data_IF_933980992965
#
_entry.id   IF_933980992965
#
_cell.length_a   1.000
_cell.length_b   1.000
_cell.length_c   1.000
_cell.angle_alpha   90.00
_cell.angle_beta   90.00
_cell.angle_gamma   90.00
#
_symmetry.space_group_name_H-M   'P 1'
#
loop_
_entity.id
_entity.type
_entity.pdbx_description
1 polymer ?
#
# COMPACT_ATOMS: atom_id res chain seq x y z
N UNK A 1 28.55 -0.96 20.13
CA UNK A 1 28.95 -0.86 18.69
C UNK A 1 28.49 0.31 17.94
N UNK A 2 29.04 0.98 17.76
CA UNK A 2 28.59 2.71 17.08
C UNK A 2 27.40 2.94 16.21
N UNK A 3 26.58 3.40 16.18
CA UNK A 3 25.18 3.72 15.18
C UNK A 3 26.21 4.67 14.33
N UNK A 4 26.55 4.58 13.56
CA UNK A 4 27.11 5.38 12.62
C UNK A 4 25.71 6.45 12.21
N UNK A 5 25.85 7.54 12.56
CA UNK A 5 24.35 8.49 11.79
C UNK A 5 24.97 8.95 10.76
N UNK A 6 24.50 7.90 9.48
CA UNK A 6 24.48 8.47 7.91
C UNK A 6 23.66 9.99 7.93
N UNK A 7 24.59 10.63 7.83
CA UNK A 7 24.32 12.30 7.21
C UNK A 7 23.88 11.70 5.76
N UNK A 8 22.48 11.22 5.01
CA UNK A 8 22.35 10.85 3.89
C UNK A 8 21.89 11.99 3.18
N UNK A 9 22.94 12.75 2.53
CA UNK A 9 22.15 13.55 1.73
C UNK A 9 22.01 13.15 -0.12
N UNK A 10 22.10 12.07 0.38
CA UNK A 10 22.18 11.46 -1.58
C UNK A 10 21.37 9.91 -1.21
N UNK A 11 20.68 9.76 -2.12
CA UNK A 11 20.42 8.33 -2.43
C UNK A 11 20.59 7.04 -2.81
N UNK A 12 21.49 6.72 -2.77
CA UNK A 12 22.34 5.38 -2.96
C UNK A 12 21.25 4.26 -3.51
N UNK A 13 21.68 3.95 -4.71
CA UNK A 13 21.11 2.49 -5.53
C UNK A 13 22.24 1.72 -6.42
N UNK A 14 22.28 1.20 -5.23
CA UNK A 14 23.45 -0.35 -5.76
C UNK A 14 22.80 -0.81 -7.02
N UNK A 15 21.60 -1.77 -6.58
CA UNK A 15 21.28 -2.80 -7.88
C UNK A 15 21.02 -1.89 -9.07
N UNK A 16 20.28 -0.33 -9.46
CA UNK A 16 20.28 0.53 -10.64
C UNK A 16 21.69 0.82 -10.73
N UNK A 17 22.78 0.44 -10.34
CA UNK A 17 23.94 1.08 -10.62
C UNK A 17 24.95 -0.21 -11.03
N UNK A 18 24.38 -1.66 -11.01
CA UNK A 18 25.25 -2.46 -10.88
C UNK A 18 24.55 -3.21 -12.92
N UNK A 19 23.03 -2.88 -12.71
CA UNK A 19 21.91 -3.53 -13.49
C UNK A 19 21.89 -2.44 -14.83
N UNK A 20 21.94 -1.53 -14.76
CA UNK A 20 21.70 0.07 -15.46
C UNK A 20 22.07 -0.19 -16.89
N UNK A 21 23.48 -0.96 -17.52
CA UNK A 21 23.53 -1.04 -18.93
C UNK A 21 23.02 -2.23 -19.38
N UNK A 22 22.64 -3.26 -18.78
CA UNK A 22 21.71 -4.52 -19.11
C UNK A 22 20.59 -4.20 -19.48
N UNK A 23 20.09 -3.66 -18.23
CA UNK A 23 18.91 -2.96 -18.82
C UNK A 23 18.13 -2.12 -19.61
N UNK A 24 19.66 -1.29 -19.94
CA UNK A 24 19.56 -0.43 -21.29
C UNK A 24 19.55 -0.66 -22.13
N UNK A 25 20.66 -1.81 -22.34
CA UNK A 25 20.13 -2.51 -23.75
C UNK A 25 19.20 -3.90 -23.89
N UNK A 26 18.77 -4.26 -23.06
CA UNK A 26 17.17 -4.87 -22.83
C UNK A 26 16.49 -4.31 -23.32
N UNK A 27 15.90 -2.96 -22.55
CA UNK A 27 14.96 -1.67 -23.28
C UNK A 27 14.85 -1.45 -24.79
N UNK A 28 16.66 -0.98 -25.18
CA UNK A 28 16.67 -0.72 -26.30
C UNK A 28 16.43 -1.59 -27.48
N UNK A 29 16.35 -3.01 -26.96
CA UNK A 29 16.12 -4.24 -28.01
C UNK A 29 14.66 -4.56 -28.35
N UNK A 30 14.33 -3.93 -27.45
CA UNK A 30 12.20 -3.33 -27.55
C UNK A 30 12.01 -2.71 -28.40
N UNK A 31 12.75 -1.52 -28.67
CA UNK A 31 12.82 -0.48 -29.61
C UNK A 31 12.44 0.65 -28.65
N UNK A 32 12.97 0.77 -27.17
CA UNK A 32 13.22 1.74 -26.61
C UNK A 32 14.54 2.89 -26.47
N UNK A 33 15.01 2.97 -27.83
CA UNK A 33 16.18 3.95 -27.92
C UNK A 33 16.14 5.40 -27.34
N UNK A 34 14.41 6.10 -27.73
CA UNK A 34 14.78 7.35 -26.99
C UNK A 34 14.65 7.33 -25.58
N UNK A 35 13.76 6.25 -24.63
CA UNK A 35 13.95 5.93 -23.57
C UNK A 35 15.30 5.74 -22.74
N UNK A 36 16.13 4.87 -23.49
CA UNK A 36 17.74 4.68 -23.29
C UNK A 36 18.64 5.89 -22.91
N UNK A 37 17.86 6.58 -24.12
CA UNK A 37 18.83 8.27 -24.14
C UNK A 37 18.69 9.15 -22.91
N UNK A 38 17.17 9.05 -23.02
CA UNK A 38 16.60 9.88 -21.70
C UNK A 38 17.50 9.24 -20.66
N UNK A 39 16.92 8.03 -20.22
CA UNK A 39 17.85 7.82 -18.70
C UNK A 39 19.05 8.00 -18.67
N UNK A 40 20.02 8.32 -19.83
CA UNK A 40 21.47 8.24 -19.61
C UNK A 40 21.74 9.59 -19.50
N UNK A 41 20.64 10.45 -20.12
CA UNK A 41 20.80 12.27 -19.90
C UNK A 41 20.35 11.78 -18.32
N UNK A 42 19.18 11.61 -17.78
CA UNK A 42 19.40 11.56 -16.43
C UNK A 42 20.33 10.90 -15.22
N UNK A 43 20.50 9.80 -15.58
CA UNK A 43 21.78 9.50 -14.77
C UNK A 43 23.20 10.40 -14.84
N UNK A 44 23.33 11.03 -15.34
CA UNK A 44 23.85 12.24 -15.72
C UNK A 44 23.41 13.44 -15.00
N UNK A 45 22.22 13.86 -14.34
CA UNK A 45 21.61 15.15 -13.72
C UNK A 45 20.60 16.14 -14.20
N UNK A 46 19.96 15.53 -15.53
CA UNK A 46 19.25 16.31 -16.20
C UNK A 46 18.12 15.68 -15.62
N UNK A 47 17.06 16.62 -15.12
CA UNK A 47 15.65 16.15 -14.46
C UNK A 47 14.97 16.12 -15.99
N UNK A 48 14.68 16.81 -16.54
CA UNK A 48 13.81 16.88 -17.80
C UNK A 48 13.89 15.77 -18.49
N UNK A 49 15.15 15.34 -18.78
CA UNK A 49 15.49 13.78 -19.18
C UNK A 49 14.81 12.72 -17.97
N UNK A 50 14.93 12.86 -16.81
CA UNK A 50 14.30 12.11 -16.10
C UNK A 50 13.25 11.52 -15.97
N UNK A 51 12.23 13.22 -15.87
CA UNK A 51 10.63 13.10 -16.23
C UNK A 51 10.90 12.69 -17.61
N UNK A 52 10.60 13.09 -18.89
CA UNK A 52 10.81 12.56 -20.24
C UNK A 52 10.91 10.88 -20.32
N UNK A 53 11.73 10.06 -19.70
CA UNK A 53 11.66 8.84 -19.18
C UNK A 53 10.92 8.27 -18.44
N UNK A 54 10.30 9.15 -17.90
CA UNK A 54 9.12 8.60 -16.77
C UNK A 54 8.35 8.49 -17.51
N UNK A 55 7.61 9.22 -18.10
CA UNK A 55 7.06 9.52 -19.21
C UNK A 55 6.75 9.01 -20.56
N UNK A 56 7.52 8.06 -20.60
CA UNK A 56 7.52 7.13 -21.94
C UNK A 56 7.53 5.94 -21.47
N UNK A 57 8.07 5.63 -20.35
CA UNK A 57 7.89 4.30 -19.82
C UNK A 57 6.30 3.72 -19.51
N UNK A 58 5.81 5.17 -18.85
CA UNK A 58 4.33 5.50 -18.72
C UNK A 58 3.12 4.96 -19.52
N UNK A 59 3.59 6.06 -20.82
CA UNK A 59 3.04 5.50 -22.10
C UNK A 59 2.81 3.84 -22.81
N UNK A 60 4.12 3.17 -22.06
CA UNK A 60 4.25 1.50 -22.30
C UNK A 60 3.82 0.73 -21.58
N UNK A 61 3.59 0.99 -20.15
CA UNK A 61 2.73 0.80 -19.39
C UNK A 61 1.30 0.70 -19.71
N UNK A 62 0.82 1.75 -20.41
CA UNK A 62 -0.97 1.68 -20.45
C UNK A 62 -1.03 1.64 -22.00
N UNK A 63 -0.14 1.19 -22.82
CA UNK A 63 -1.11 1.27 -24.38
C UNK A 63 -1.62 -0.06 -24.64
N UNK A 64 -1.73 -0.63 -23.86
CA UNK A 64 -2.54 -2.16 -23.76
C UNK A 64 -2.86 -3.09 -22.43
N UNK A 65 -3.53 -3.63 -22.65
CA UNK A 65 -4.02 -4.78 -21.30
C UNK A 65 -2.57 -4.90 -20.12
N UNK A 66 -2.57 -5.15 -18.95
CA UNK A 66 -1.44 -4.81 -18.15
C UNK A 66 -0.37 -6.16 -18.36
N UNK A 67 -0.97 -7.15 -18.56
CA UNK A 67 -0.78 -8.61 -18.67
C UNK A 67 0.03 -8.76 -19.92
N UNK A 68 -0.52 -7.97 -21.21
CA UNK A 68 0.69 -8.30 -22.45
C UNK A 68 2.03 -7.35 -22.29
N UNK A 69 1.93 -5.99 -21.35
CA UNK A 69 3.18 -5.46 -20.66
C UNK A 69 4.60 -6.12 -20.52
N UNK A 70 5.43 -5.63 -21.55
CA UNK A 70 6.89 -6.47 -21.20
C UNK A 70 7.36 -6.34 -19.78
N UNK A 71 7.89 -6.92 -19.25
CA UNK A 71 8.51 -6.83 -17.34
C UNK A 71 9.55 -5.94 -17.61
N UNK A 72 10.29 -5.60 -19.19
CA UNK A 72 11.46 -4.63 -18.77
C UNK A 72 10.68 -3.41 -18.95
N UNK A 73 9.59 -2.96 -19.26
CA UNK A 73 9.05 -1.56 -19.12
C UNK A 73 8.58 -0.63 -17.92
N UNK A 74 8.33 -2.46 -17.07
CA UNK A 74 8.04 -2.10 -15.75
C UNK A 74 9.67 -1.69 -15.03
N UNK A 75 10.64 -2.74 -15.17
CA UNK A 75 12.04 -2.16 -14.55
C UNK A 75 12.22 -0.71 -15.18
N UNK A 76 12.08 -0.19 -15.81
CA UNK A 76 12.24 1.19 -16.71
C UNK A 76 11.87 1.83 -16.33
N UNK A 77 10.10 1.74 -16.02
CA UNK A 77 9.32 2.98 -15.15
C UNK A 77 10.10 3.52 -13.62
N UNK A 78 10.82 1.95 -13.18
CA UNK A 78 11.33 2.00 -11.79
C UNK A 78 12.19 2.75 -12.08
N UNK A 79 13.11 2.31 -12.87
CA UNK A 79 14.94 3.08 -13.46
C UNK A 79 13.85 4.55 -12.86
N UNK A 80 13.87 5.41 -13.44
CA UNK A 80 13.28 6.65 -14.40
C UNK A 80 12.27 7.34 -12.86
N UNK A 81 11.44 6.48 -12.05
CA UNK A 81 11.18 6.76 -10.66
C UNK A 81 12.12 7.13 -9.92
N UNK A 82 13.07 6.21 -9.74
CA UNK A 82 14.44 6.50 -8.85
C UNK A 82 15.50 7.79 -9.54
N UNK A 83 15.49 7.92 -11.18
CA UNK A 83 15.69 9.31 -11.00
C UNK A 83 15.21 10.32 -10.58
N UNK A 84 14.19 10.53 -11.19
CA UNK A 84 13.06 11.64 -10.44
C UNK A 84 13.33 11.74 -8.80
N UNK A 85 13.05 11.20 -8.40
CA UNK A 85 12.56 11.10 -6.28
C UNK A 85 14.44 10.96 -6.59
N UNK A 86 15.59 11.12 -6.82
CA UNK A 86 17.15 11.88 -6.37
C UNK A 86 16.56 12.78 -6.66
N UNK A 87 16.40 13.58 -7.77
CA UNK A 87 16.39 15.26 -8.33
C UNK A 87 15.06 16.02 -6.80
N UNK A 88 14.08 15.42 -6.56
CA UNK A 88 13.28 16.16 -5.68
C UNK A 88 13.87 15.98 -4.21
N UNK A 89 14.44 14.67 -3.71
CA UNK A 89 15.39 14.21 -2.78
C UNK A 89 16.48 15.93 -2.61
N UNK A 90 17.52 15.85 -3.57
CA UNK A 90 18.56 16.93 -3.70
C UNK A 90 17.84 18.33 -3.39
N UNK A 91 16.57 18.50 -3.85
CA UNK A 91 16.02 19.97 -3.50
C UNK A 91 15.23 20.21 -2.55
N UNK A 92 15.12 19.02 -1.61
CA UNK A 92 14.18 18.92 -0.34
C UNK A 92 12.81 18.40 -0.33
N UNK A 93 12.41 18.09 -1.26
CA UNK A 93 10.99 18.18 -2.25
C UNK A 93 11.08 16.75 -1.52
N UNK A 94 10.57 16.36 -0.50
CA UNK A 94 10.62 15.35 0.27
C UNK A 94 9.45 14.39 -0.05
N UNK A 95 8.36 15.15 -0.17
CA UNK A 95 6.46 14.32 -0.51
C UNK A 95 6.73 14.11 -2.08
N UNK A 96 6.88 14.66 -3.04
CA UNK A 96 7.40 14.20 -4.33
C UNK A 96 8.41 13.20 -4.29
N UNK A 97 9.69 13.46 -4.26
CA UNK A 97 10.28 12.53 -4.22
C UNK A 97 9.48 11.07 -3.61
N UNK A 98 8.61 10.99 -2.30
CA UNK A 98 7.96 9.61 -1.93
C UNK A 98 7.02 9.39 -2.90
N UNK A 99 6.60 10.36 -3.93
CA UNK A 99 5.90 9.98 -4.69
C UNK A 99 6.01 9.33 -5.51
N UNK A 100 7.44 9.78 -6.43
CA UNK A 100 7.63 9.17 -7.35
C UNK A 100 8.31 7.80 -7.12
N UNK A 101 9.12 7.67 -5.61
CA UNK A 101 9.13 6.22 -5.37
C UNK A 101 7.90 5.42 -5.04
N UNK A 102 7.03 5.77 -4.90
CA UNK A 102 5.91 4.92 -4.55
C UNK A 102 4.77 4.54 -5.70
N UNK A 103 5.11 5.52 -6.84
CA UNK A 103 4.68 5.04 -8.38
C UNK A 103 5.54 4.23 -9.07
N UNK A 104 7.15 4.23 -8.42
CA UNK A 104 7.61 2.93 -9.03
C UNK A 104 7.38 1.39 -7.92
N UNK A 105 6.98 1.65 -6.87
CA UNK A 105 6.76 0.37 -6.26
C UNK A 105 5.28 -0.46 -7.00
N UNK A 106 4.57 0.31 -6.93
CA UNK A 106 3.11 0.08 -7.47
C UNK A 106 2.95 -0.13 -8.93
N UNK A 107 3.70 0.47 -9.40
CA UNK A 107 3.81 0.43 -11.42
C UNK A 107 4.93 -0.19 -11.94
N UNK A 108 6.34 -0.42 -11.50
CA UNK A 108 7.47 -0.94 -11.33
C UNK A 108 7.73 -2.46 -11.37
N UNK A 109 8.50 -2.90 -11.88
CA UNK A 109 9.13 -4.10 -11.97
C UNK A 109 9.75 -4.54 -10.96
N UNK A 110 10.35 -6.02 -10.21
CA UNK A 110 10.59 -6.47 -9.41
C UNK A 110 12.71 -5.78 -9.49
N UNK A 111 13.07 -5.64 -10.32
CA UNK A 111 14.29 -5.65 -9.96
C UNK A 111 15.00 -4.67 -9.23
N UNK A 112 14.29 -3.71 -9.04
CA UNK A 112 14.96 -2.18 -8.21
C UNK A 112 13.85 -1.92 -7.48
N UNK A 113 13.45 -2.75 -6.92
CA UNK A 113 12.67 -3.09 -5.55
C UNK A 113 13.34 -2.63 -4.34
N UNK A 114 14.84 -3.30 -4.13
CA UNK A 114 15.33 -3.31 -2.86
C UNK A 114 15.60 -1.51 -3.24
N UNK A 115 16.23 -1.09 -3.81
CA UNK A 115 16.47 0.62 -4.24
C UNK A 115 15.43 1.29 -4.16
N UNK A 116 14.62 0.71 -4.74
CA UNK A 116 13.20 1.76 -4.48
C UNK A 116 12.52 2.04 -2.65
N UNK A 117 12.78 0.99 -1.99
CA UNK A 117 12.76 0.43 -0.58
C UNK A 117 13.57 1.36 0.32
N UNK A 118 14.69 1.15 0.24
CA UNK A 118 15.68 1.50 0.46
C UNK A 118 16.43 3.25 0.39
N UNK A 119 15.46 3.55 -0.85
CA UNK A 119 15.57 5.14 -1.34
C UNK A 119 14.24 5.60 -0.52
N UNK A 120 13.37 5.26 -0.04
CA UNK A 120 11.56 5.19 0.72
C UNK A 120 12.14 5.66 2.05
N UNK A 121 13.30 4.72 2.75
CA UNK A 121 14.11 4.89 4.49
C UNK A 121 14.63 6.34 4.28
N UNK A 122 15.50 6.35 3.27
CA UNK A 122 16.39 7.47 3.29
C UNK A 122 15.80 8.79 3.45
N UNK A 123 14.46 8.65 2.25
CA UNK A 123 13.79 10.55 2.37
C UNK A 123 12.81 10.26 3.57
N UNK A 124 12.01 9.26 3.99
CA UNK A 124 11.36 9.62 5.57
C UNK A 124 12.33 9.73 6.49
N UNK A 125 13.25 9.22 6.68
CA UNK A 125 14.60 9.62 7.28
C UNK A 125 14.66 11.08 7.83
N UNK A 126 14.94 11.92 6.11
CA UNK A 126 15.57 13.21 5.91
C UNK A 126 14.54 13.81 6.64
N UNK A 127 13.25 13.59 6.19
CA UNK A 127 11.83 14.42 5.79
C UNK A 127 11.62 14.80 7.60
N UNK A 128 11.60 13.56 8.70
CA UNK A 128 11.32 13.38 10.02
C UNK A 128 12.40 14.61 10.81
N UNK A 129 13.88 14.35 10.01
CA UNK A 129 14.75 15.43 10.83
C UNK A 129 14.28 16.89 10.66
N UNK A 130 13.77 17.09 9.70
CA UNK A 130 13.64 18.49 8.83
C UNK A 130 12.89 19.32 9.52
N UNK A 131 11.55 18.05 9.88
CA UNK A 131 10.66 18.47 10.98
C UNK A 131 11.40 18.46 12.63
N UNK A 132 12.15 17.59 12.70
CA UNK A 132 12.86 17.80 14.07
C UNK A 132 13.72 19.27 14.37
N UNK A 133 14.39 19.83 13.39
CA UNK A 133 15.39 21.08 13.51
C UNK A 133 14.67 22.30 12.40
N UNK A 134 13.53 22.59 12.05
CA UNK A 134 12.58 23.55 11.54
C UNK A 134 11.90 23.60 12.76
N UNK A 135 11.62 24.65 13.71
CA UNK A 135 10.88 24.89 14.14
C UNK A 135 9.61 25.52 13.84
N UNK A 136 8.25 24.54 13.93
CA UNK A 136 6.98 24.63 13.47
C UNK A 136 7.04 26.38 12.68
N UNK A 137 6.90 26.21 11.22
CA UNK A 137 5.92 27.21 10.46
C UNK A 137 5.87 26.60 9.12
N UNK A 138 4.77 26.54 8.63
CA UNK A 138 4.10 26.89 7.38
C UNK A 138 3.83 25.56 6.48
N UNK A 139 3.57 24.73 7.22
CA UNK A 139 1.73 24.20 6.85
C UNK A 139 0.63 24.31 7.11
N UNK A 140 0.07 25.49 6.96
CA UNK A 140 -1.35 26.28 7.56
C UNK A 140 -2.22 25.85 6.72
N UNK A 141 -2.44 24.61 6.91
CA UNK A 141 -3.84 23.74 6.98
C UNK A 141 -4.50 23.53 8.23
N UNK A 142 -5.73 24.41 8.29
CA UNK A 142 -6.56 24.09 9.67
C UNK A 142 -6.22 23.62 11.03
N UNK A 143 -6.18 24.29 11.31
CA UNK A 143 -6.56 24.34 13.34
C UNK A 143 -8.00 23.98 13.62
N UNK A 144 -8.68 23.33 13.14
CA UNK A 144 -9.82 22.30 13.74
C UNK A 144 -9.87 21.26 14.56
N UNK A 145 -9.74 22.10 15.52
CA UNK A 145 -10.51 21.59 16.83
C UNK A 145 -10.37 20.03 17.40
N UNK A 146 -10.04 19.64 18.08
CA UNK A 146 -10.16 17.61 18.71
C UNK A 146 -10.99 17.41 18.77
N UNK A 147 -11.55 16.99 17.79
CA UNK A 147 -12.53 16.22 17.37
C UNK A 147 -11.77 14.69 17.32
N UNK A 148 -12.54 13.58 18.40
CA UNK A 148 -12.50 11.84 18.31
C UNK A 148 -10.82 11.42 17.68
N UNK A 149 -10.19 11.15 18.30
CA UNK A 149 -8.81 10.87 17.69
C UNK A 149 -8.41 9.47 17.24
N UNK A 150 -9.75 8.75 17.39
CA UNK A 150 -9.41 7.56 17.19
C UNK A 150 -10.57 6.92 15.80
N UNK A 151 -9.57 6.21 15.01
CA UNK A 151 -10.52 5.53 13.55
C UNK A 151 -11.75 5.30 13.69
N UNK A 152 -12.15 4.68 14.69
CA UNK A 152 -13.44 4.04 15.04
C UNK A 152 -13.94 4.60 16.18
N UNK A 153 -14.90 5.30 15.91
CA UNK A 153 -16.19 5.55 16.83
C UNK A 153 -16.91 4.23 17.04
N UNK A 154 -17.08 4.04 18.48
CA UNK A 154 -18.04 2.87 19.07
C UNK A 154 -18.96 3.86 18.53
N UNK A 155 -20.43 2.94 17.55
CA UNK A 155 -21.40 3.34 16.55
C UNK A 155 -21.97 1.79 16.93
N UNK A 156 -23.36 1.67 17.83
CA UNK A 156 -23.50 0.25 17.15
C UNK A 156 -24.30 -0.07 16.19
N UNK A 157 -23.93 -1.27 15.58
CA UNK A 157 -24.30 -1.59 14.22
C UNK A 157 -25.73 -1.50 14.41
N UNK A 158 -25.87 -0.60 13.30
CA UNK A 158 -28.06 -1.28 13.00
C UNK A 158 -28.03 -1.95 11.76
N UNK A 159 -28.89 -3.07 12.66
CA UNK A 159 -29.09 -4.38 12.29
C UNK A 159 -30.12 -3.98 11.01
N UNK A 160 -30.95 -3.24 11.34
CA UNK A 160 -32.11 -3.08 10.08
C UNK A 160 -31.22 -2.18 8.98
N UNK A 161 -30.30 -1.43 8.76
CA UNK A 161 -29.35 -0.80 7.72
C UNK A 161 -28.42 -2.15 7.05
N UNK A 162 -28.21 -2.55 7.80
CA UNK A 162 -27.09 -3.90 7.45
C UNK A 162 -27.72 -5.29 6.70
N UNK A 163 -29.29 -4.97 7.22
CA UNK A 163 -30.01 -6.09 6.20
C UNK A 163 -30.76 -5.99 5.32
N UNK A 164 -30.45 -4.12 4.73
CA UNK A 164 -31.15 -3.59 3.30
C UNK A 164 -29.84 -3.66 2.72
N UNK A 165 -28.31 -3.65 2.90
CA UNK A 165 -27.63 -3.58 2.07
C UNK A 165 -27.18 -5.28 1.81
N UNK A 166 -27.12 -6.02 2.39
CA UNK A 166 -27.24 -7.34 2.16
C UNK A 166 -28.47 -8.03 1.16
N UNK A 167 -27.54 -8.80 0.00
CA UNK A 167 -28.57 -9.80 -0.85
C UNK A 167 -29.50 -10.56 0.38
N UNK A 168 -30.44 -11.24 -0.14
CA UNK A 168 -32.05 -12.29 0.28
C UNK A 168 -31.11 -13.20 0.86
N UNK A 169 -30.89 -13.47 1.74
CA UNK A 169 -30.33 -15.03 2.32
C UNK A 169 -29.09 -15.07 2.66
N UNK A 170 -28.69 -13.91 2.66
CA UNK A 170 -26.83 -13.66 3.52
C UNK A 170 -26.75 -14.23 4.55
N UNK A 171 -27.62 -14.09 5.67
CA UNK A 171 -27.73 -14.33 6.94
C UNK A 171 -28.19 -15.76 7.55
N UNK A 172 -28.83 -16.97 6.08
CA UNK A 172 -29.33 -18.05 6.07
C UNK A 172 -28.38 -19.11 6.35
N UNK A 173 -27.00 -18.69 6.65
CA UNK A 173 -26.08 -19.84 6.11
C UNK A 173 -25.77 -19.76 7.71
N UNK A 174 -25.07 -21.56 8.18
CA UNK A 174 -24.67 -21.81 9.14
C UNK A 174 -23.83 -20.95 9.84
N UNK A 175 -23.71 -20.43 11.10
CA UNK A 175 -22.85 -19.63 12.06
C UNK A 175 -21.35 -20.34 11.96
N UNK A 176 -20.12 -19.46 11.27
CA UNK A 176 -18.68 -20.22 11.17
C UNK A 176 -18.59 -20.28 13.42
N UNK A 177 -18.31 -21.68 13.22
CA UNK A 177 -17.48 -22.22 14.50
C UNK A 177 -16.29 -21.11 15.22
N UNK A 178 -16.41 -20.85 15.88
CA UNK A 178 -15.65 -19.83 16.82
C UNK A 178 -14.54 -21.30 17.55
N UNK A 179 -13.01 -20.72 17.76
CA UNK A 179 -11.72 -21.58 18.61
C UNK A 179 -11.28 -20.79 18.74
N UNK A 180 -10.68 -20.92 20.35
CA UNK A 180 -9.38 -20.23 20.49
C UNK A 180 -8.34 -21.57 21.02
N UNK A 181 -7.13 -21.33 21.01
CA UNK A 181 -6.39 -21.90 21.23
C UNK A 181 -6.20 -23.24 20.20
N UNK A 182 -6.29 -23.12 18.92
CA UNK A 182 -6.40 -23.84 18.23
C UNK A 182 -5.13 -24.30 17.73
N UNK A 183 -4.77 -25.66 18.16
CA UNK A 183 -3.71 -26.46 17.32
C UNK A 183 -3.29 -26.28 16.29
N UNK A 184 -1.95 -26.16 15.71
CA UNK A 184 -2.01 -26.45 13.87
C UNK A 184 -2.20 -27.40 13.38
N UNK A 185 -2.26 -28.80 14.18
CA UNK A 185 -2.94 -30.10 14.05
C UNK A 185 -4.15 -30.48 13.92
N UNK A 186 -5.22 -29.49 14.80
CA UNK A 186 -6.31 -29.08 14.76
C UNK A 186 -6.80 -28.68 13.43
N UNK A 187 -6.35 -26.95 13.37
CA UNK A 187 -6.50 -26.61 12.03
C UNK A 187 -6.75 -27.24 10.86
N UNK A 188 -5.54 -28.13 10.90
CA UNK A 188 -4.92 -29.05 9.22
C UNK A 188 -6.08 -30.01 9.67
N UNK A 189 -6.54 -30.63 10.51
CA UNK A 189 -7.70 -31.67 10.32
C UNK A 189 -8.70 -31.07 10.09
N UNK A 190 -9.45 -30.19 11.11
CA UNK A 190 -10.83 -30.01 11.44
C UNK A 190 -11.69 -29.04 10.24
N UNK A 191 -10.29 -27.80 9.86
CA UNK A 191 -10.77 -26.64 9.15
C UNK A 191 -10.10 -26.66 7.61
N UNK A 192 -9.08 -26.94 7.72
CA UNK A 192 -7.77 -26.52 6.38
C UNK A 192 -8.16 -28.04 5.44
N UNK A 193 -8.35 -29.31 5.57
CA UNK A 193 -8.59 -30.89 5.03
C UNK A 193 -10.11 -30.98 4.72
N UNK A 194 -10.79 -30.27 5.69
CA UNK A 194 -11.99 -30.61 5.70
C UNK A 194 -12.88 -29.50 5.01
N UNK A 195 -12.33 -28.60 4.19
CA UNK A 195 -12.76 -27.09 3.65
C UNK A 195 -13.94 -26.49 4.44
N UNK A 196 -13.87 -26.42 5.75
CA UNK A 196 -14.54 -25.67 6.39
C UNK A 196 -14.11 -24.62 7.32
N UNK A 197 -14.56 -23.66 7.29
CA UNK A 197 -14.44 -21.75 7.42
C UNK A 197 -14.17 -22.05 9.17
N UNK A 198 -13.95 -22.00 9.77
CA UNK A 198 -12.92 -21.07 11.22
C UNK A 198 -12.52 -20.18 11.59
N UNK A 199 -13.11 -19.48 12.59
CA UNK A 199 -12.73 -18.62 13.60
C UNK A 199 -12.10 -18.31 14.22
N UNK A 200 -10.81 -17.84 14.41
CA UNK A 200 -9.28 -18.10 15.25
C UNK A 200 -9.49 -16.75 15.98
N UNK A 201 -10.17 -16.71 17.22
CA UNK A 201 -10.22 -15.38 18.43
C UNK A 201 -9.30 -15.26 19.20
N UNK A 202 -7.53 -15.56 19.25
CA UNK A 202 -6.73 -14.92 19.97
C UNK A 202 -6.00 -15.10 19.43
N UNK A 203 -5.36 -15.50 17.95
CA UNK A 203 -4.25 -15.36 16.98
C UNK A 203 -3.44 -14.10 16.66
N UNK A 204 -4.15 -13.14 16.83
CA UNK A 204 -3.95 -11.79 16.57
C UNK A 204 -3.57 -10.71 17.84
N UNK A 205 -3.87 -11.42 18.97
CA UNK A 205 -3.81 -11.28 20.45
C UNK A 205 -2.76 -9.91 20.73
N UNK A 206 -1.27 -10.26 20.17
CA UNK A 206 0.06 -10.31 20.13
C UNK A 206 0.03 -9.12 19.53
N UNK A 207 -0.54 -8.42 18.66
CA UNK A 207 0.05 -7.96 17.09
C UNK A 207 -0.26 -6.29 17.67
N UNK A 208 0.82 -5.36 17.41
CA UNK A 208 0.99 -4.07 17.88
C UNK A 208 -0.34 -3.23 16.78
N UNK A 209 -0.85 -3.57 16.10
CA UNK A 209 -1.96 -3.05 14.84
C UNK A 209 -3.51 -3.10 16.00
N UNK A 210 -3.29 -4.00 16.68
CA UNK A 210 -4.68 -3.83 17.58
C UNK A 210 -4.97 -2.86 18.17
N UNK A 211 -3.99 -2.08 18.89
CA UNK A 211 -3.56 -1.02 19.45
C UNK A 211 -3.41 0.54 18.32
N UNK A 212 -2.27 0.11 18.14
CA UNK A 212 -1.65 1.27 17.07
C UNK A 212 -2.43 2.26 16.00
N UNK A 213 -3.54 0.96 15.29
CA UNK A 213 -4.07 1.56 14.27
C UNK A 213 -5.04 2.08 14.38
N UNK A 214 -5.45 2.34 15.58
CA UNK A 214 -6.80 3.07 16.07
C UNK A 214 -6.53 4.41 16.04
N UNK A 215 -5.19 5.02 16.22
CA UNK A 215 -4.31 6.22 16.57
C UNK A 215 -4.28 6.56 15.12
N UNK A 216 -5.32 7.68 14.57
CA UNK A 216 -5.16 8.26 13.86
C UNK A 216 -3.76 9.24 13.12
N UNK A 217 -3.44 9.80 14.30
CA UNK A 217 -1.71 10.24 14.39
C UNK A 217 -0.35 9.60 14.07
N UNK A 218 -1.12 8.82 14.87
CA UNK A 218 0.34 7.18 14.40
C UNK A 218 -0.16 6.72 12.86
N UNK A 219 -0.98 6.54 11.92
CA UNK A 219 -1.55 6.10 10.91
C UNK A 219 -0.48 7.19 10.01
N UNK A 220 -1.32 8.69 9.97
CA UNK A 220 -0.66 9.78 9.45
C UNK A 220 0.55 9.94 9.27
N UNK A 221 1.38 9.58 10.99
CA UNK A 221 2.67 9.69 10.71
C UNK A 221 3.61 8.57 10.22
N UNK A 222 3.18 7.17 9.89
CA UNK A 222 3.78 6.83 9.25
C UNK A 222 3.74 6.10 8.16
N UNK A 223 2.31 6.66 7.46
CA UNK A 223 1.88 6.44 6.29
C UNK A 223 1.37 7.75 5.07
N UNK A 224 1.57 8.95 5.90
CA UNK A 224 0.55 9.64 5.32
C UNK A 224 1.05 10.07 3.97
N UNK A 225 2.21 10.30 4.22
CA UNK A 225 2.86 10.72 2.09
C UNK A 225 2.75 9.63 1.53
N UNK A 226 2.51 8.69 1.52
CA UNK A 226 2.77 7.21 1.23
C UNK A 226 1.42 7.32 -0.08
N UNK A 227 2.07 7.23 -1.37
CA UNK A 227 0.76 7.43 -2.22
C UNK A 227 0.21 5.67 -2.51
N UNK A 228 -1.01 5.53 -2.13
CA UNK A 228 -1.54 4.45 -2.38
C UNK A 228 -3.19 4.35 -3.50
N UNK A 229 -3.12 3.05 -3.99
CA UNK A 229 -4.32 2.78 -4.50
C UNK A 229 -5.82 2.40 -3.62
N UNK A 230 -6.78 3.75 -4.40
CA UNK A 230 -8.21 3.34 -3.54
C UNK A 230 -8.95 3.52 -4.83
N UNK A 231 -10.06 2.32 -4.23
CA UNK A 231 -11.54 2.34 -5.40
C UNK A 231 -12.12 3.56 -4.72
N UNK A 232 -12.79 4.23 -5.95
CA UNK A 232 -13.93 5.07 -5.84
C UNK A 232 -15.29 5.04 -5.96
N UNK A 233 -15.97 4.53 -5.61
CA UNK A 233 -17.44 4.01 -6.21
C UNK A 233 -17.58 3.06 -5.23
N UNK A 234 -19.56 2.51 -5.35
CA UNK A 234 -19.94 1.93 -4.77
C UNK A 234 -19.10 0.11 -4.71
N UNK A 235 -18.99 -0.40 -5.97
CA UNK A 235 -17.97 -1.40 -6.11
C UNK A 235 -17.58 -1.70 -7.58
N UNK A 236 -17.07 -2.37 -7.90
CA UNK A 236 -16.32 -2.59 -9.09
C UNK A 236 -17.23 -3.40 -10.41
N UNK A 237 -18.65 -3.39 -10.00
CA UNK A 237 -19.74 -3.58 -10.79
C UNK A 237 -20.55 -2.04 -10.92
N UNK A 238 -20.08 -1.40 -10.57
CA UNK A 238 -21.26 -0.06 -10.66
C UNK A 238 -20.11 0.81 -11.80
N UNK A 239 -20.46 1.51 -12.54
CA UNK A 239 -20.32 2.95 -13.77
C UNK A 239 -19.46 3.85 -13.08
N UNK A 240 -20.08 4.08 -11.74
CA UNK A 240 -18.95 5.00 -11.54
C UNK A 240 -17.74 4.68 -10.73
N UNK A 241 -17.76 3.43 -11.22
CA UNK A 241 -16.44 2.85 -9.83
C UNK A 241 -15.15 3.57 -10.79
N UNK A 242 -14.23 4.01 -10.16
CA UNK A 242 -12.55 4.04 -10.30
C UNK A 242 -11.72 4.05 -9.78
N UNK A 243 -10.48 4.07 -10.31
CA UNK A 243 -9.29 3.68 -8.99
C UNK A 243 -8.60 5.05 -9.17
N UNK A 244 -8.14 5.35 -8.18
CA UNK A 244 -7.62 6.56 -7.72
C UNK A 244 -6.01 6.22 -7.30
N UNK A 245 -4.82 7.20 -7.47
CA UNK A 245 -3.96 7.28 -6.62
C UNK A 245 -3.86 8.52 -6.00
N UNK A 246 -4.20 8.46 -4.50
CA UNK A 246 -3.94 9.59 -3.59
C UNK A 246 -3.36 9.29 -2.41
N UNK A 247 -2.85 10.30 -1.47
CA UNK A 247 -1.81 10.01 -0.26
C UNK A 247 -2.63 9.22 0.67
N UNK A 248 -1.87 8.62 1.53
CA UNK A 248 -2.55 8.18 2.87
C UNK A 248 -3.48 8.88 3.72
N UNK A 249 -2.87 10.06 3.57
CA UNK A 249 -3.34 11.23 4.50
C UNK A 249 -4.85 11.58 3.75
N UNK A 250 -4.76 11.42 2.34
CA UNK A 250 -6.11 12.34 2.10
C UNK A 250 -7.32 10.94 1.99
N UNK A 251 -6.39 9.59 1.44
CA UNK A 251 -7.23 8.75 2.15
C UNK A 251 -8.03 8.39 3.65
N UNK A 252 -7.35 8.75 4.35
CA UNK A 252 -7.69 8.76 5.98
C UNK A 252 -8.94 10.27 6.09
N UNK A 253 -8.34 11.45 5.80
CA UNK A 253 -9.55 12.14 5.17
C UNK A 253 -10.91 11.85 4.61
N UNK A 254 -10.88 11.00 3.72
CA UNK A 254 -12.29 10.73 3.02
C UNK A 254 -12.58 9.82 4.07
N UNK A 255 -12.02 9.10 4.87
CA UNK A 255 -12.81 7.90 5.76
C UNK A 255 -13.21 8.27 6.70
N UNK A 256 -12.69 9.62 7.52
CA UNK A 256 -13.09 10.07 8.63
C UNK A 256 -14.22 11.40 8.01
N UNK A 257 -14.58 11.82 6.96
CA UNK A 257 -15.53 12.87 6.18
C UNK A 257 -16.60 12.08 6.43
N UNK A 258 -16.70 10.55 6.15
CA UNK A 258 -17.80 9.57 5.32
C UNK A 258 -19.11 9.52 6.33
N UNK A 259 -18.93 10.37 7.68
CA UNK A 259 -19.76 10.65 8.39
C UNK A 259 -21.15 11.13 7.90
N UNK A 260 -20.76 12.00 6.55
CA UNK A 260 -21.80 12.38 5.72
C UNK A 260 -22.37 11.61 4.68
N UNK A 261 -23.87 11.42 4.58
CA UNK A 261 -24.08 9.91 3.76
C UNK A 261 -24.30 10.32 1.82
N UNK A 262 -23.79 11.34 2.28
CA UNK A 262 -23.61 11.94 0.49
C UNK A 262 -22.44 11.68 -0.07
N UNK A 263 -21.49 11.36 0.42
CA UNK A 263 -20.08 10.83 -0.30
C UNK A 263 -20.23 9.93 -0.90
N UNK A 264 -19.06 9.69 -2.12
CA UNK A 264 -18.86 8.20 -2.46
C UNK A 264 -17.60 7.42 -1.78
N UNK A 265 -18.27 6.53 -1.51
CA UNK A 265 -17.38 5.26 -0.51
C UNK A 265 -15.90 5.20 -1.45
N UNK A 266 -14.89 5.38 -0.44
CA UNK A 266 -13.34 5.37 -0.68
C UNK A 266 -13.00 4.42 0.31
N UNK A 267 -12.46 2.80 -0.94
CA UNK A 267 -11.67 1.63 0.09
C UNK A 267 -10.25 1.26 -0.37
N UNK A 268 -9.61 1.44 -0.04
CA UNK A 268 -8.50 0.80 -0.46
C UNK A 268 -8.54 -1.16 0.04
N UNK A 269 -8.65 -1.32 -1.16
CA UNK A 269 -8.87 -2.99 -1.25
C UNK A 269 -7.64 -3.83 -2.24
N UNK A 270 -7.43 -4.83 -1.66
CA UNK A 270 -6.34 -5.89 -2.13
C UNK A 270 -4.75 -5.09 -3.09
N UNK A 271 -4.39 -4.24 -1.96
CA UNK A 271 -3.41 -3.80 -1.92
C UNK A 271 -2.47 -4.05 -0.71
N UNK A 272 -1.13 -4.71 -1.78
CA UNK A 272 0.14 -5.26 -1.04
C UNK A 272 1.09 -4.01 0.13
N UNK A 273 -0.16 -3.19 0.94
CA UNK A 273 0.12 -2.02 1.27
C UNK A 273 1.35 -2.31 2.61
N UNK A 274 1.16 -3.74 3.29
CA UNK A 274 2.89 -4.12 3.46
C UNK A 274 4.08 -4.07 2.90
N UNK A 275 3.85 -4.56 2.43
CA UNK A 275 5.20 -4.37 1.23
C UNK A 275 5.61 -3.27 0.55
N UNK A 276 4.64 -2.11 0.76
CA UNK A 276 5.59 -0.50 0.63
C UNK A 276 5.62 -0.02 1.91
N UNK A 277 5.15 0.07 2.50
CA UNK A 277 5.10 0.64 3.97
C UNK A 277 5.57 -0.37 5.30
N UNK A 278 6.71 -0.72 5.08
CA UNK A 278 7.75 -1.68 6.34
C UNK A 278 7.13 -0.83 8.07
N UNK A 279 7.14 -0.16 7.98
CA UNK A 279 6.60 0.92 9.19
C UNK A 279 5.01 -0.27 9.57
N UNK A 280 4.13 -0.06 9.20
CA UNK A 280 2.94 -1.01 8.62
C UNK A 280 2.99 -2.57 9.23
N UNK A 281 4.09 -2.92 8.49
CA UNK A 281 4.66 -4.16 8.18
C UNK A 281 5.00 -4.81 9.68
N UNK A 282 5.87 -4.14 10.35
CA UNK A 282 6.05 -4.45 11.56
C UNK A 282 4.74 -4.89 12.89
N UNK A 283 4.00 -3.97 12.48
CA UNK A 283 2.76 -4.34 13.64
C UNK A 283 1.78 -5.32 13.04
N UNK A 284 2.19 -5.96 12.59
CA UNK A 284 1.86 -7.49 12.20
C UNK A 284 2.24 -8.75 12.05
N UNK A 285 1.94 -10.04 12.38
CA UNK A 285 2.56 -11.45 12.41
C UNK A 285 2.26 -11.99 11.23
N UNK A 286 2.56 -12.74 10.18
CA UNK A 286 1.57 -13.98 9.38
C UNK A 286 1.58 -15.26 10.46
N UNK A 287 0.46 -15.45 11.08
CA UNK A 287 -0.66 -16.41 11.35
C UNK A 287 0.40 -17.69 10.85
N UNK A 288 0.76 -18.57 12.11
CA UNK A 288 1.45 -19.99 11.70
C UNK A 288 0.39 -20.66 10.66
N UNK A 289 -0.63 -20.50 10.80
CA UNK A 289 -1.61 -21.48 10.01
C UNK A 289 -1.37 -20.78 8.53
N UNK A 290 -0.82 -20.38 7.85
CA UNK A 290 -0.40 -19.70 6.66
C UNK A 290 0.34 -20.64 6.01
N UNK A 291 1.19 -21.67 7.02
CA UNK A 291 2.20 -22.57 6.31
C UNK A 291 1.40 -23.89 6.69
N UNK A 292 0.11 -24.42 7.11
CA UNK A 292 -0.11 -25.57 7.07
C UNK A 292 0.03 -26.56 6.15
N UNK A 293 -0.45 -25.44 4.69
CA UNK A 293 -0.78 -26.64 3.73
C UNK A 293 0.43 -27.00 3.20
N UNK A 294 1.75 -26.16 3.85
CA UNK A 294 3.06 -26.71 2.71
C UNK A 294 3.11 -26.06 1.39
N UNK A 295 2.40 -24.89 1.30
CA UNK A 295 2.61 -23.80 0.57
C UNK A 295 3.40 -22.93 0.92
N UNK A 296 3.98 -21.83 -0.13
CA UNK A 296 4.29 -20.37 0.36
C UNK A 296 3.29 -19.37 0.12
N UNK A 297 3.27 -18.57 1.22
CA UNK A 297 2.73 -17.32 1.39
C UNK A 297 2.55 -16.91 0.21
N UNK A 298 1.04 -16.40 -0.79
CA UNK A 298 0.91 -15.95 -2.13
C UNK A 298 1.29 -14.14 -1.49
N UNK A 299 0.48 -13.41 -0.95
CA UNK A 299 -0.13 -12.20 -1.22
C UNK A 299 -0.11 -11.72 0.53
N UNK A 300 -0.13 -10.29 0.77
CA UNK A 300 -0.01 -9.84 2.21
C UNK A 300 -1.21 -8.49 1.73
N UNK A 301 -2.09 -8.52 1.97
CA UNK A 301 -3.19 -7.97 1.35
C UNK A 301 -3.68 -6.54 2.51
N UNK A 302 -4.04 -5.47 2.72
CA UNK A 302 -4.73 -4.68 3.52
C UNK A 302 -6.23 -4.44 2.46
N UNK A 303 -7.35 -4.43 3.90
CA UNK A 303 -8.58 -3.86 3.57
C UNK A 303 -9.01 -2.74 4.62
N UNK A 304 -8.92 -1.19 3.94
CA UNK A 304 -9.18 -0.46 4.74
C UNK A 304 -10.64 0.45 3.94
N UNK A 305 -11.49 0.40 4.73
CA UNK A 305 -12.83 1.64 4.04
C UNK A 305 -13.65 1.89 5.07
N UNK A 306 -14.22 2.89 4.82
CA UNK A 306 -15.71 3.15 5.70
C UNK A 306 -16.40 2.54 5.90
N UNK A 307 -17.50 2.15 6.92
CA UNK A 307 -19.06 1.91 7.38
C UNK A 307 -19.46 1.73 5.92
N UNK A 308 -20.37 0.58 5.82
CA UNK A 308 -20.46 0.14 4.48
C UNK A 308 -20.10 0.11 3.57
N UNK A 309 -18.67 -0.35 3.40
CA UNK A 309 -18.13 -0.80 2.35
C UNK A 309 -18.61 -2.08 1.84
N UNK A 310 -18.83 -2.78 0.53
CA UNK A 310 -19.13 -3.89 -0.05
C UNK A 310 -17.84 -4.40 -1.12
N UNK A 311 -17.65 -5.50 -0.82
CA UNK A 311 -17.02 -6.01 -1.39
C UNK A 311 -18.36 -7.27 -2.32
N UNK A 312 -18.28 -7.51 -3.31
CA UNK A 312 -19.38 -8.56 -3.85
C UNK A 312 -18.94 -9.79 -3.92
N UNK A 313 -20.29 -10.67 -3.96
CA UNK A 313 -19.31 -12.24 -4.15
C UNK A 313 -19.22 -12.29 -4.92
N UNK A 314 -17.75 -13.45 -4.54
CA UNK A 314 -16.28 -14.03 -5.71
C UNK A 314 -15.98 -14.82 -4.84
N UNK A 315 -15.15 -15.69 -5.05
CA UNK A 315 -13.93 -16.60 -4.56
C UNK A 315 -12.92 -16.45 -5.28
N UNK A 316 -11.87 -17.11 -4.05
CA UNK A 316 -10.59 -16.90 -4.22
C UNK A 316 -9.93 -17.94 -4.62
N UNK A 317 -8.93 -17.58 -5.54
CA UNK A 317 -8.00 -19.13 -6.32
C UNK A 317 -6.87 -19.62 -5.17
N UNK A 318 -6.99 -19.01 -3.64
CA UNK A 318 -6.07 -19.11 -3.07
C UNK A 318 -6.84 -19.95 -1.54
N UNK A 319 -6.46 -20.59 -0.63
CA UNK A 319 -7.22 -20.37 0.76
C UNK A 319 -6.67 -19.08 1.38
N UNK A 320 -7.33 -18.38 2.33
CA UNK A 320 -7.04 -17.57 2.60
C UNK A 320 -7.53 -17.15 4.11
N UNK A 321 -6.32 -16.57 4.93
CA UNK A 321 -7.13 -15.91 6.04
C UNK A 321 -6.97 -14.55 6.95
N UNK A 322 -8.19 -14.14 6.99
CA UNK A 322 -8.96 -12.23 6.78
C UNK A 322 -8.69 -12.21 8.37
N UNK A 323 -7.57 -11.48 8.79
CA UNK A 323 -7.81 -10.61 9.82
C UNK A 323 -7.97 -9.29 10.45
N UNK A 324 -9.04 -9.44 11.57
CA UNK A 324 -10.08 -8.36 11.85
C UNK A 324 -8.93 -7.18 12.84
N UNK A 325 -8.45 -5.91 12.36
CA UNK A 325 -7.76 -5.53 13.70
C UNK A 325 -8.38 -4.21 14.30
N UNK A 326 -9.46 -3.70 13.24
CA UNK A 326 -10.41 -2.40 13.88
C UNK A 326 -11.68 -2.64 13.04
N UNK A 327 -12.94 -2.73 13.90
CA UNK A 327 -13.67 -2.52 13.46
C UNK A 327 -15.23 -1.72 14.49
N UNK A 328 -16.27 -1.51 13.82
CA UNK A 328 -17.30 -0.45 15.02
C UNK A 328 -17.93 -1.85 15.47
N UNK A 329 -17.86 -2.66 16.53
CA UNK A 329 -18.60 -3.99 16.84
C UNK A 329 -19.84 -3.74 16.88
#
# INVERSE_FOLDING_TARGET
MSSASINATTISTPTLDTESSVLLQSITSHGGYAYARMATLAAAGDLRAAEAAREMAWEQLHSGPWHSVLPVWRDAYSMACLHVAKFHFSNGEFRDALRALDMGIIMGGPLLRKDLDSAIEVVSAAKARQYDNGGADADNEGGEKAGSRLLVCPEELDKSEVLRILPIGSLSSKIVGKRSALSLEGFLRDAFLSGSPVIITDCMAHWPARTRWNDVDYLRRVAGDRTVPVEVGKNYLCSEWKQELITFSQFLERVQSNGCRCKVPTYLAQHQLFDQINELRKDISVPDYCYAGGGELRSLNAWFGPAGTVTPLHHDPHHNILAQVADSS
#
